data_IF_628315711326
#
_entry.id   IF_628315711326
#
_cell.length_a   1.000
_cell.length_b   1.000
_cell.length_c   1.000
_cell.angle_alpha   90.00
_cell.angle_beta   90.00
_cell.angle_gamma   90.00
#
_symmetry.space_group_name_H-M   'P 1'
#
loop_
_entity.id
_entity.type
_entity.pdbx_description
1 polymer ?
#
# COMPACT_ATOMS: atom_id res chain seq x y z
N UNK A 1 15.18 -19.57 14.27
CA UNK A 1 15.74 -18.43 12.71
C UNK A 1 14.48 -19.51 11.51
N UNK A 2 14.10 -20.56 11.24
CA UNK A 2 12.86 -20.63 9.90
C UNK A 2 12.24 -20.66 9.80
N UNK A 3 11.54 -20.76 11.59
CA UNK A 3 9.98 -20.10 11.90
C UNK A 3 9.74 -19.07 12.02
N UNK A 4 10.66 -18.04 12.34
CA UNK A 4 10.68 -16.42 11.94
C UNK A 4 10.68 -16.15 10.29
N UNK A 5 11.55 -16.95 9.45
CA UNK A 5 11.27 -16.74 8.55
C UNK A 5 10.26 -16.92 7.20
N UNK A 6 9.77 -17.88 7.97
CA UNK A 6 8.02 -18.57 7.68
C UNK A 6 7.02 -17.31 8.13
N UNK A 7 7.17 -16.96 9.19
CA UNK A 7 5.91 -16.04 9.64
C UNK A 7 6.54 -14.39 8.43
N UNK A 8 7.49 -14.15 8.55
CA UNK A 8 7.47 -12.94 7.86
C UNK A 8 7.05 -13.30 6.18
N UNK A 9 7.67 -14.41 5.82
CA UNK A 9 7.06 -14.77 4.49
C UNK A 9 5.45 -14.81 4.08
N UNK A 10 4.69 -15.39 5.07
CA UNK A 10 3.48 -15.58 5.33
C UNK A 10 2.86 -14.44 5.59
N UNK A 11 3.63 -12.95 6.50
CA UNK A 11 2.67 -11.76 6.69
C UNK A 11 2.37 -11.17 5.20
N UNK A 12 3.15 -11.81 4.25
CA UNK A 12 3.27 -10.70 2.80
C UNK A 12 1.75 -10.38 2.64
N UNK A 13 1.14 -11.59 2.39
CA UNK A 13 -0.58 -11.68 2.47
C UNK A 13 -1.25 -10.35 3.11
N UNK A 14 -1.54 -10.80 4.22
CA UNK A 14 -1.71 -9.80 5.46
C UNK A 14 -1.21 -8.34 5.33
N UNK A 15 -0.29 -8.14 5.30
CA UNK A 15 1.10 -6.61 4.54
C UNK A 15 -0.40 -5.83 3.94
N UNK A 16 0.03 -6.50 2.56
CA UNK A 16 -1.34 -6.36 1.76
C UNK A 16 -2.49 -6.11 1.64
N UNK A 17 -3.08 -7.26 2.80
CA UNK A 17 -4.30 -6.82 2.65
C UNK A 17 -4.62 -5.62 3.62
N UNK A 18 -3.95 -5.13 4.41
CA UNK A 18 -4.02 -4.07 5.50
C UNK A 18 -3.72 -2.88 5.35
N UNK A 19 -3.00 -3.14 3.58
CA UNK A 19 -2.73 -1.56 3.01
C UNK A 19 -3.53 -0.63 2.63
N UNK A 20 -3.07 0.28 2.57
CA UNK A 20 -3.97 1.66 1.69
C UNK A 20 -4.22 2.46 2.98
N UNK A 21 -3.98 1.83 4.14
CA UNK A 21 -5.03 3.12 5.49
C UNK A 21 -4.61 4.09 5.41
N UNK A 22 -3.58 4.60 4.86
CA UNK A 22 -2.92 6.29 4.66
C UNK A 22 -3.35 6.86 3.45
N UNK A 23 -3.98 6.50 2.91
CA UNK A 23 -4.33 6.94 1.25
C UNK A 23 -5.14 8.57 1.66
N UNK A 24 -6.15 8.32 2.63
CA UNK A 24 -6.94 9.17 3.01
C UNK A 24 -6.03 10.88 2.97
N UNK A 25 -4.76 10.43 3.51
CA UNK A 25 -3.65 11.41 3.59
C UNK A 25 -3.08 12.13 2.34
N UNK A 26 -3.25 11.72 1.58
CA UNK A 26 -3.02 11.28 -0.08
C UNK A 26 -4.08 12.83 -0.62
N UNK A 27 -5.55 12.83 0.24
CA UNK A 27 -6.30 13.62 -0.19
C UNK A 27 -6.61 14.52 0.92
N UNK A 28 -5.60 15.11 1.45
CA UNK A 28 -5.59 15.73 2.99
C UNK A 28 -6.19 17.15 2.46
N UNK A 29 -5.85 17.53 1.44
CA UNK A 29 -6.33 19.06 1.04
C UNK A 29 -7.83 19.25 0.43
N UNK A 30 -8.55 18.41 0.61
CA UNK A 30 -9.55 18.38 -0.09
C UNK A 30 -10.68 18.04 0.98
N UNK A 31 -10.29 17.23 2.34
CA UNK A 31 -10.54 17.06 3.76
C UNK A 31 -11.56 18.05 4.30
N UNK A 32 -12.68 18.30 4.76
CA UNK A 32 -13.09 19.32 5.28
C UNK A 32 -12.83 18.78 6.98
N UNK A 33 -12.52 20.30 7.32
CA UNK A 33 -11.55 20.08 9.21
C UNK A 33 -10.56 19.14 8.78
N UNK A 34 -9.48 18.99 8.07
CA UNK A 34 -8.50 17.90 8.26
C UNK A 34 -7.91 17.87 9.63
N UNK A 35 -7.41 18.46 10.23
CA UNK A 35 -7.23 18.15 12.03
C UNK A 35 -7.97 17.05 12.76
N UNK A 36 -9.28 17.12 12.61
CA UNK A 36 -10.40 15.94 13.22
C UNK A 36 -10.21 15.14 12.61
N UNK A 37 -10.84 15.09 10.82
CA UNK A 37 -11.31 14.04 10.16
C UNK A 37 -10.34 12.99 9.94
N UNK A 38 -9.33 13.81 9.70
CA UNK A 38 -8.55 12.88 9.11
C UNK A 38 -7.82 11.71 10.20
N UNK A 39 -7.58 11.65 11.65
CA UNK A 39 -7.37 10.81 12.53
C UNK A 39 -8.78 10.30 12.83
N UNK A 40 -9.17 10.52 13.00
CA UNK A 40 -10.93 10.14 13.18
C UNK A 40 -10.63 8.67 12.34
N UNK A 41 -10.91 9.05 11.11
CA UNK A 41 -11.15 8.32 9.63
C UNK A 41 -9.72 7.20 9.56
N UNK A 42 -9.13 7.69 10.19
CA UNK A 42 -8.08 6.79 10.14
C UNK A 42 -8.04 5.42 10.92
N UNK A 43 -7.93 5.97 12.80
CA UNK A 43 -8.68 5.48 13.73
C UNK A 43 -9.83 4.29 13.43
N UNK A 44 -11.33 5.00 13.28
CA UNK A 44 -12.48 4.49 12.63
C UNK A 44 -12.47 3.16 11.74
N UNK A 45 -11.62 3.70 10.07
CA UNK A 45 -11.73 2.87 9.06
C UNK A 45 -10.79 1.68 9.52
N UNK A 46 -9.13 1.88 9.97
CA UNK A 46 -8.60 1.03 10.30
C UNK A 46 -8.95 -0.16 11.63
N UNK A 47 -9.89 0.42 12.24
CA UNK A 47 -10.09 -0.28 13.29
C UNK A 47 -11.29 -1.18 12.87
N UNK A 48 -12.64 -0.63 11.97
CA UNK A 48 -13.35 -1.50 11.29
C UNK A 48 -13.07 -2.27 10.89
N UNK A 49 -12.20 -2.20 10.02
CA UNK A 49 -11.60 -3.36 8.63
C UNK A 49 -10.72 -4.15 9.39
N UNK A 50 -10.09 -4.16 10.82
CA UNK A 50 -9.46 -5.35 11.27
C UNK A 50 -10.52 -6.04 12.30
N UNK A 51 -11.55 -5.35 12.51
CA UNK A 51 -12.85 -6.11 12.95
C UNK A 51 -13.08 -7.13 12.31
N UNK A 52 -13.26 -6.34 11.19
CA UNK A 52 -14.09 -7.44 9.88
C UNK A 52 -12.70 -8.36 9.24
N UNK A 53 -11.65 -8.30 9.05
CA UNK A 53 -10.71 -9.81 9.23
C UNK A 53 -10.58 -10.58 10.23
N UNK A 54 -10.64 -9.84 11.13
CA UNK A 54 -10.61 -10.97 12.77
C UNK A 54 -12.22 -11.57 12.83
N UNK A 55 -13.53 -11.26 12.58
CA UNK A 55 -14.24 -12.14 12.26
C UNK A 55 -14.46 -12.55 10.87
N UNK A 56 -13.87 -12.56 9.91
CA UNK A 56 -13.67 -13.17 8.89
C UNK A 56 -12.95 -14.03 9.14
N UNK A 57 -11.76 -13.93 9.82
CA UNK A 57 -10.50 -15.52 10.07
C UNK A 57 -11.41 -16.65 11.13
N UNK A 58 -12.24 -15.85 12.16
CA UNK A 58 -12.89 -16.55 12.29
C UNK A 58 -14.06 -17.59 12.48
N UNK A 59 -15.02 -16.52 11.28
CA UNK A 59 -15.59 -17.57 10.43
C UNK A 59 -15.05 -18.55 9.53
N UNK A 60 -13.91 -18.24 9.20
CA UNK A 60 -12.90 -19.57 8.51
C UNK A 60 -12.51 -20.29 9.22
N UNK A 61 -12.24 -20.52 10.48
CA UNK A 61 -11.90 -21.29 11.02
C UNK A 61 -13.03 -22.15 11.93
N UNK A 62 -13.90 -21.73 12.02
CA UNK A 62 -15.24 -22.22 12.40
C UNK A 62 -16.07 -23.55 11.46
N UNK A 63 -16.02 -22.48 10.14
CA UNK A 63 -16.35 -23.62 8.90
C UNK A 63 -15.70 -24.42 8.37
N UNK A 64 -14.14 -24.19 8.54
CA UNK A 64 -13.66 -25.28 7.92
C UNK A 64 -12.27 -25.95 8.63
N UNK A 65 -11.73 -27.13 8.36
CA UNK A 65 -10.40 -27.74 9.35
C UNK A 65 -9.24 -26.93 8.92
N UNK A 66 -8.25 -26.10 9.86
CA UNK A 66 -6.88 -25.88 9.49
C UNK A 66 -6.43 -26.25 8.77
N UNK A 67 -5.94 -27.78 8.88
CA UNK A 67 -5.58 -28.72 8.44
C UNK A 67 -6.64 -29.63 7.12
N UNK A 68 -6.00 -30.32 6.49
CA UNK A 68 -6.87 -31.33 5.46
C UNK A 68 -5.16 -31.73 4.49
N UNK A 69 -6.17 -32.62 3.28
CA UNK A 69 -5.49 -33.22 2.44
C UNK A 69 -5.40 -32.39 1.40
N UNK A 70 -4.60 -33.00 -0.03
CA UNK A 70 -4.95 -32.05 -0.90
C UNK A 70 -5.76 -32.72 -2.41
N UNK A 71 -5.79 -33.88 -1.98
CA UNK A 71 -5.91 -34.49 -3.10
C UNK A 71 -7.76 -35.24 -2.36
N UNK A 72 -8.45 -34.33 -1.16
CA UNK A 72 -9.54 -33.99 -0.36
C UNK A 72 -10.88 -34.35 -1.60
N UNK A 73 -11.63 -34.97 -2.27
CA UNK A 73 -13.04 -34.71 -3.34
C UNK A 73 -13.85 -33.57 -2.57
N UNK A 74 -13.41 -33.19 -1.59
CA UNK A 74 -14.90 -32.21 -1.25
C UNK A 74 -13.36 -31.09 0.01
N UNK A 75 -14.71 -29.99 -0.22
CA UNK A 75 -13.96 -28.43 0.44
C UNK A 75 -13.35 -28.55 2.13
N UNK A 76 -14.34 -29.19 2.79
CA UNK A 76 -14.16 -29.68 3.89
C UNK A 76 -12.72 -30.27 4.29
N UNK A 77 -12.66 -31.88 3.70
CA UNK A 77 -11.49 -32.94 3.51
C UNK A 77 -10.02 -31.47 3.02
N UNK A 78 -10.39 -30.64 2.12
CA UNK A 78 -8.90 -29.98 1.73
C UNK A 78 -8.69 -29.13 2.84
N UNK A 79 -9.72 -28.33 3.75
CA UNK A 79 -9.79 -27.30 4.75
C UNK A 79 -9.17 -25.74 4.20
N UNK A 80 -8.68 -25.32 5.42
CA UNK A 80 -8.07 -23.86 5.00
C UNK A 80 -6.95 -24.52 3.86
N UNK A 81 -5.49 -25.12 4.64
CA UNK A 81 -4.44 -25.14 4.16
C UNK A 81 -4.44 -25.58 2.71
N UNK A 82 -5.13 -26.38 2.13
CA UNK A 82 -5.52 -27.15 0.34
C UNK A 82 -6.61 -26.80 0.04
N UNK A 83 -7.32 -25.04 0.52
CA UNK A 83 -8.12 -24.85 -0.90
C UNK A 83 -7.61 -24.62 -1.82
N UNK A 84 -9.04 -24.69 -3.03
CA UNK A 84 -8.30 -24.55 -3.86
C UNK A 84 -7.93 -23.25 -4.89
N UNK A 85 -6.64 -22.88 -5.25
CA UNK A 85 -5.94 -21.99 -6.05
C UNK A 85 -6.20 -20.80 -4.47
N UNK A 86 -6.10 -21.44 -3.03
CA UNK A 86 -5.56 -20.71 -2.36
C UNK A 86 -6.72 -19.24 -2.03
N UNK A 87 -8.25 -20.11 -2.16
CA UNK A 87 -9.34 -19.25 -1.66
C UNK A 87 -10.20 -19.63 -0.89
N UNK A 88 -9.39 -18.99 0.31
CA UNK A 88 -10.07 -20.00 1.34
C UNK A 88 -11.39 -18.79 2.07
N UNK A 89 -11.37 -17.69 1.56
CA UNK A 89 -13.06 -17.07 1.75
C UNK A 89 -14.37 -18.06 0.59
N UNK A 90 -13.74 -18.40 -0.52
CA UNK A 90 -14.97 -19.26 -1.57
C UNK A 90 -14.47 -20.35 -0.54
N UNK A 91 -13.88 -20.87 -0.35
CA UNK A 91 -13.42 -22.19 0.43
C UNK A 91 -15.32 -22.52 1.50
N UNK A 92 -14.67 -21.17 2.25
CA UNK A 92 -15.66 -21.39 3.55
C UNK A 92 -17.15 -20.89 2.97
N UNK A 93 -17.48 -19.97 1.79
CA UNK A 93 -18.48 -19.52 1.32
C UNK A 93 -19.98 -21.27 0.70
N UNK A 94 -18.92 -21.57 0.23
CA UNK A 94 -19.28 -22.77 -0.38
C UNK A 94 -19.87 -24.21 0.66
N UNK A 95 -19.48 -23.98 1.97
CA UNK A 95 -19.67 -24.84 3.25
C UNK A 95 -21.43 -23.80 3.38
N UNK A 96 -21.86 -22.86 3.12
CA UNK A 96 -23.06 -22.16 3.28
C UNK A 96 -24.18 -21.81 2.17
N UNK A 97 -23.50 -21.46 0.47
CA UNK A 97 -24.18 -21.30 -0.33
C UNK A 97 -23.75 -22.27 -0.95
N UNK A 98 -23.06 -23.34 -0.97
CA UNK A 98 -23.31 -24.99 -2.01
C UNK A 98 -22.49 -24.06 -3.41
N UNK A 99 -22.64 -24.98 -4.14
CA UNK A 99 -21.97 -24.38 -6.03
C UNK A 99 -22.02 -23.25 -5.97
N UNK A 100 -23.19 -22.30 -6.20
CA UNK A 100 -23.59 -21.09 -6.09
C UNK A 100 -22.19 -20.07 -5.47
N UNK A 101 -21.84 -20.28 -4.73
CA UNK A 101 -20.87 -19.38 -4.12
C UNK A 101 -19.42 -19.17 -4.96
N UNK A 102 -19.24 -19.68 -5.26
CA UNK A 102 -17.74 -19.45 -6.50
C UNK A 102 -18.96 -18.10 -7.40
N UNK A 103 -19.98 -17.70 -8.44
CA UNK A 103 -20.46 -16.96 -8.64
C UNK A 103 -20.68 -15.47 -7.98
N UNK A 104 -21.04 -16.04 -6.84
CA UNK A 104 -21.69 -14.71 -5.87
C UNK A 104 -20.02 -14.04 -5.26
N UNK A 105 -19.07 -15.08 -4.72
CA UNK A 105 -18.10 -14.79 -4.21
C UNK A 105 -17.10 -13.80 -5.87
N UNK A 106 -17.42 -14.44 -6.51
CA UNK A 106 -16.76 -13.19 -7.99
C UNK A 106 -17.18 -11.88 -8.21
N UNK A 107 -18.82 -12.12 -8.00
CA UNK A 107 -19.56 -10.73 -8.18
C UNK A 107 -18.80 -9.79 -7.19
N UNK A 108 -19.26 -10.44 -5.65
CA UNK A 108 -18.39 -9.68 -4.93
C UNK A 108 -17.43 -9.21 -4.66
N UNK A 109 -16.35 -9.72 -5.23
CA UNK A 109 -14.76 -9.19 -5.78
C UNK A 109 -14.60 -8.29 -6.67
N UNK A 110 -15.20 -8.36 -8.11
CA UNK A 110 -15.81 -7.70 -9.00
C UNK A 110 -16.07 -5.90 -8.41
N UNK A 111 -17.06 -5.98 -7.46
CA UNK A 111 -17.05 -5.07 -7.35
C UNK A 111 -16.56 -4.31 -5.85
N UNK A 112 -15.94 -4.90 -5.24
CA UNK A 112 -15.24 -4.52 -3.88
C UNK A 112 -13.57 -4.24 -4.71
N UNK A 113 -13.13 -4.70 -5.43
CA UNK A 113 -11.73 -4.35 -6.94
C UNK A 113 -12.35 -3.17 -7.34
N UNK A 114 -13.07 -2.95 -7.66
CA UNK A 114 -13.99 -1.63 -9.07
C UNK A 114 -13.41 -0.24 -8.10
N UNK A 115 -14.57 -0.53 -6.71
CA UNK A 115 -14.34 0.12 -5.75
C UNK A 115 -13.20 0.55 -5.07
N UNK A 116 -12.16 -0.07 -4.74
CA UNK A 116 -10.68 0.60 -4.28
C UNK A 116 -9.76 0.54 -5.29
N UNK A 117 -10.16 0.26 -6.45
CA UNK A 117 -9.18 1.00 -7.74
C UNK A 117 -9.52 2.27 -8.06
N UNK A 118 -10.90 2.86 -7.43
CA UNK A 118 -11.15 4.33 -7.33
C UNK A 118 -10.71 5.19 -6.78
N UNK A 119 -10.17 4.24 -5.42
CA UNK A 119 -9.66 4.97 -4.69
C UNK A 119 -7.78 5.39 -4.83
N UNK A 120 -7.31 4.15 -5.17
CA UNK A 120 -5.93 4.20 -5.61
C UNK A 120 -5.43 5.07 -6.51
N UNK A 121 -6.61 5.25 -7.42
CA UNK A 121 -6.60 6.08 -8.98
C UNK A 121 -6.26 7.39 -8.60
N UNK A 122 -7.29 7.45 -7.55
CA UNK A 122 -7.52 9.40 -7.31
C UNK A 122 -6.64 9.53 -6.50
N UNK A 123 -6.03 8.77 -5.26
CA UNK A 123 -4.84 9.12 -4.61
C UNK A 123 -3.29 8.87 -5.26
N UNK A 124 -3.41 8.05 -6.07
CA UNK A 124 -1.87 7.83 -6.80
C UNK A 124 -1.84 8.97 -7.42
N UNK A 125 -2.87 9.83 -8.16
CA UNK A 125 -2.05 10.81 -9.46
C UNK A 125 -2.15 12.34 -8.31
N UNK A 126 -2.72 12.07 -7.17
CA UNK A 126 -2.49 13.65 -6.43
C UNK A 126 -1.18 13.24 -5.81
N UNK A 127 -0.80 12.13 -5.72
CA UNK A 127 1.05 11.68 -5.83
C UNK A 127 1.76 12.49 -6.55
N UNK A 128 1.29 12.07 -7.98
CA UNK A 128 2.12 12.48 -9.12
C UNK A 128 1.57 14.11 -9.09
N UNK A 129 0.92 14.82 -9.23
CA UNK A 129 0.58 16.09 -9.13
C UNK A 129 1.21 16.92 -7.65
N UNK A 130 1.63 16.43 -6.77
CA UNK A 130 2.01 17.20 -5.70
C UNK A 130 3.71 17.07 -5.79
N UNK A 131 3.68 15.62 -6.33
CA UNK A 131 5.37 15.81 -6.80
C UNK A 131 6.13 16.97 -8.08
N UNK A 132 5.24 16.90 -9.05
CA UNK A 132 5.48 17.92 -10.35
C UNK A 132 5.32 19.15 -9.47
N UNK A 133 4.57 19.83 -8.41
CA UNK A 133 4.05 20.66 -8.07
C UNK A 133 5.57 21.43 -7.39
N UNK A 134 6.38 20.18 -6.36
CA UNK A 134 7.61 20.65 -5.74
C UNK A 134 8.79 20.34 -6.68
N UNK A 135 8.39 19.94 -7.95
CA UNK A 135 9.36 20.31 -8.65
C UNK A 135 10.27 19.26 -9.11
N UNK A 136 10.08 17.89 -8.28
CA UNK A 136 10.38 16.55 -8.55
C UNK A 136 9.93 15.45 -9.66
N UNK A 137 9.12 15.88 -10.91
CA UNK A 137 8.08 15.27 -11.44
C UNK A 137 8.17 15.64 -12.88
N UNK A 138 7.51 15.36 -14.08
CA UNK A 138 6.95 16.02 -15.11
C UNK A 138 6.18 17.39 -14.53
N UNK A 139 6.49 17.98 -15.00
CA UNK A 139 5.46 19.73 -14.94
C UNK A 139 4.36 19.07 -15.74
N UNK A 140 4.26 18.51 -16.34
CA UNK A 140 2.56 18.32 -16.84
C UNK A 140 1.65 18.09 -16.35
N UNK A 141 2.57 17.15 -15.03
CA UNK A 141 0.94 16.48 -14.30
C UNK A 141 1.14 17.14 -12.92
N UNK A 142 1.59 18.64 -13.23
CA UNK A 142 1.23 19.26 -12.18
C UNK A 142 0.35 20.52 -12.55
N UNK A 143 -0.46 20.22 -13.88
CA UNK A 143 -1.33 20.78 -14.15
C UNK A 143 -2.75 20.50 -13.69
N UNK A 144 -4.06 21.21 -13.61
CA UNK A 144 -5.47 20.52 -13.39
C UNK A 144 -6.25 20.89 -14.58
N UNK A 145 -7.33 20.05 -15.27
CA UNK A 145 -7.89 20.42 -16.06
C UNK A 145 -9.49 21.34 -15.92
N UNK A 146 -9.84 21.68 -16.45
CA UNK A 146 -10.53 22.88 -15.68
C UNK A 146 -11.71 22.10 -14.78
N UNK A 147 -12.33 21.09 -14.75
CA UNK A 147 -12.67 20.33 -13.15
C UNK A 147 -11.59 19.94 -12.33
N UNK A 148 -10.85 20.33 -12.04
CA UNK A 148 -9.50 20.09 -10.83
C UNK A 148 -9.21 19.10 -10.92
N UNK A 149 -8.86 18.38 -12.30
CA UNK A 149 -8.30 16.90 -12.23
C UNK A 149 -6.96 17.18 -12.67
N UNK A 150 -6.09 16.26 -12.44
CA UNK A 150 -4.75 16.09 -12.81
C UNK A 150 -4.72 15.15 -14.38
N UNK A 151 -5.33 15.26 -15.01
CA UNK A 151 -5.44 14.48 -16.33
C UNK A 151 -3.97 13.57 -16.87
N UNK A 152 -2.53 14.00 -16.91
CA UNK A 152 -1.55 14.02 -17.24
C UNK A 152 -1.12 12.80 -16.15
N UNK A 153 -1.21 12.71 -14.91
CA UNK A 153 -1.15 12.27 -13.87
C UNK A 153 -1.69 10.62 -14.37
N UNK A 154 -2.94 11.00 -14.14
CA UNK A 154 -3.84 9.91 -14.66
C UNK A 154 -3.84 9.21 -15.48
N UNK A 155 -2.78 9.76 -17.26
CA UNK A 155 -2.57 9.27 -18.02
C UNK A 155 -1.48 8.15 -18.17
N UNK A 156 -0.27 9.14 -17.16
CA UNK A 156 0.95 8.72 -16.80
C UNK A 156 0.61 7.07 -15.88
N UNK A 157 -0.21 7.25 -15.09
CA UNK A 157 -0.38 6.02 -13.85
C UNK A 157 -1.20 4.74 -14.89
N UNK A 158 -1.86 5.14 -15.46
CA UNK A 158 -3.20 3.93 -16.50
C UNK A 158 -1.75 3.29 -17.54
N UNK A 159 -1.06 4.05 -17.83
CA UNK A 159 0.16 3.22 -19.08
C UNK A 159 0.79 2.18 -18.23
N UNK A 160 1.56 3.19 -17.22
CA UNK A 160 2.31 2.55 -16.33
C UNK A 160 1.89 1.22 -15.88
N UNK A 161 0.43 1.18 -15.24
CA UNK A 161 -0.57 -0.11 -14.67
C UNK A 161 -0.78 -1.06 -16.15
N UNK A 162 -0.25 -0.40 -16.94
CA UNK A 162 -1.20 -1.37 -17.69
C UNK A 162 0.12 -2.37 -18.46
N UNK A 163 1.35 -1.59 -18.31
CA UNK A 163 2.71 -2.15 -18.21
C UNK A 163 3.25 -3.21 -17.49
N UNK A 164 2.58 -2.88 -15.87
CA UNK A 164 3.08 -4.02 -15.10
C UNK A 164 2.15 -4.90 -15.02
N UNK A 165 0.93 -5.16 -15.69
CA UNK A 165 -0.01 -5.83 -15.70
C UNK A 165 -0.05 -6.90 -17.20
N UNK A 166 1.46 -6.43 -17.76
CA UNK A 166 1.45 -7.52 -18.54
C UNK A 166 3.08 -7.55 -18.18
N UNK A 167 4.06 -7.52 -17.38
CA UNK A 167 4.78 -7.71 -17.09
C UNK A 167 5.05 -9.18 -15.50
N UNK A 168 4.23 -9.74 -15.36
CA UNK A 168 3.77 -10.93 -14.09
C UNK A 168 2.76 -11.51 -14.08
N UNK A 169 2.28 -12.16 -12.44
CA UNK A 169 1.63 -12.73 -12.20
C UNK A 169 1.39 -11.64 -10.91
N UNK A 170 0.01 -12.22 -10.38
CA UNK A 170 -0.60 -11.25 -9.41
C UNK A 170 0.26 -11.52 -8.40
N UNK A 171 0.47 -12.67 -7.65
CA UNK A 171 1.64 -13.07 -6.58
C UNK A 171 2.85 -12.15 -7.13
N UNK A 172 3.78 -12.02 -7.82
CA UNK A 172 4.76 -11.29 -7.91
C UNK A 172 4.75 -9.86 -8.02
N UNK A 173 3.47 -9.05 -8.85
CA UNK A 173 3.33 -8.05 -8.18
C UNK A 173 3.29 -7.99 -6.87
N UNK A 174 2.48 -8.73 -6.33
CA UNK A 174 2.40 -8.57 -4.64
C UNK A 174 3.45 -8.40 -4.12
N UNK A 175 4.60 -9.33 -4.10
CA UNK A 175 5.79 -9.15 -3.19
C UNK A 175 6.29 -7.52 -3.73
N UNK A 176 6.60 -7.09 -5.02
CA UNK A 176 7.00 -6.08 -5.34
C UNK A 176 6.54 -5.11 -4.75
N UNK A 177 5.45 -4.37 -4.62
CA UNK A 177 4.52 -3.61 -4.00
C UNK A 177 4.85 -3.52 -2.56
N UNK A 178 4.81 -4.97 -2.06
CA UNK A 178 4.54 -5.18 -0.20
C UNK A 178 6.28 -4.47 -0.15
N UNK A 179 7.05 -5.21 -0.47
CA UNK A 179 8.78 -4.62 -0.46
C UNK A 179 8.93 -3.09 -0.34
N UNK A 180 8.58 -2.77 -1.19
CA UNK A 180 8.60 -1.48 -1.87
C UNK A 180 7.99 -0.31 -0.64
N UNK A 181 6.83 -0.35 -0.27
CA UNK A 181 5.52 0.23 0.61
C UNK A 181 6.68 0.37 1.95
N UNK A 182 6.78 -1.00 2.35
CA UNK A 182 7.06 -1.29 3.82
C UNK A 182 8.64 -0.12 3.89
N UNK A 183 9.79 -0.13 2.87
CA UNK A 183 10.94 0.66 3.12
C UNK A 183 10.25 1.97 2.99
N UNK A 184 9.13 3.10 2.46
CA UNK A 184 8.68 3.86 2.24
C UNK A 184 7.67 4.44 3.67
N UNK A 185 7.10 3.13 4.11
CA UNK A 185 6.32 3.67 5.41
C UNK A 185 7.81 3.44 6.49
N UNK A 186 8.81 3.00 6.40
CA UNK A 186 10.13 3.14 7.32
C UNK A 186 10.52 4.56 7.36
N UNK A 187 11.16 4.76 6.10
CA UNK A 187 11.13 6.53 6.28
C UNK A 187 10.24 7.56 6.43
N UNK A 188 9.12 7.01 6.00
CA UNK A 188 7.88 8.07 6.86
C UNK A 188 7.81 8.08 8.28
N UNK A 189 7.44 6.76 9.31
CA UNK A 189 7.76 6.78 10.47
C UNK A 189 8.72 7.02 11.26
N UNK A 190 9.99 7.07 10.51
CA UNK A 190 11.28 7.62 11.30
C UNK A 190 11.18 9.30 10.43
N UNK A 191 10.83 9.78 10.04
CA UNK A 191 10.89 11.30 9.62
C UNK A 191 10.12 11.52 10.68
N UNK A 192 8.87 11.25 11.91
CA UNK A 192 8.65 11.52 13.27
C UNK A 192 9.63 12.10 13.84
N UNK A 193 10.85 11.14 14.19
CA UNK A 193 11.62 11.19 14.78
C UNK A 193 12.61 12.81 14.46
N UNK A 194 12.70 12.53 12.89
CA UNK A 194 13.38 13.76 12.60
C UNK A 194 12.85 15.17 13.12
N UNK A 195 11.72 15.19 12.64
CA UNK A 195 10.70 16.58 12.78
C UNK A 195 10.83 16.81 14.02
N UNK A 196 10.39 15.81 14.81
CA UNK A 196 10.69 16.44 16.58
C UNK A 196 11.51 17.16 16.84
N UNK A 197 12.83 16.61 16.10
CA UNK A 197 14.56 17.40 16.49
C UNK A 197 14.66 18.20 16.09
N UNK A 198 14.04 18.41 14.65
CA UNK A 198 14.31 19.73 14.14
C UNK A 198 13.31 20.88 14.27
N UNK A 199 11.91 20.41 14.52
CA UNK A 199 10.93 21.19 14.59
C UNK A 199 10.20 21.05 15.94
N UNK A 200 10.88 21.35 16.84
CA UNK A 200 10.00 20.93 18.26
C UNK A 200 9.04 21.71 18.47
N UNK A 201 8.97 23.05 18.02
CA UNK A 201 7.99 24.15 18.44
C UNK A 201 6.39 23.75 17.46
N UNK A 202 6.73 23.14 16.52
CA UNK A 202 6.14 22.88 15.48
C UNK A 202 4.59 22.30 15.84
N UNK A 203 3.29 23.32 15.63
CA UNK A 203 2.12 22.56 16.05
C UNK A 203 1.55 21.69 15.71
N UNK A 204 1.18 20.82 16.53
CA UNK A 204 0.82 19.47 15.93
C UNK A 204 -0.75 19.24 16.62
N UNK A 205 -1.92 19.21 15.64
CA UNK A 205 -3.17 18.77 16.23
C UNK A 205 -2.95 17.16 16.91
N UNK A 206 -2.55 16.73 16.34
CA UNK A 206 -2.52 15.09 16.73
C UNK A 206 -1.14 14.72 17.12
N UNK A 207 -1.10 14.21 18.53
CA UNK A 207 0.48 13.62 18.64
C UNK A 207 0.33 12.23 18.73
N UNK A 208 1.36 11.75 18.23
CA UNK A 208 1.78 10.31 18.01
C UNK A 208 1.24 9.45 19.19
N UNK A 209 0.15 8.42 19.59
CA UNK A 209 0.11 7.70 20.55
C UNK A 209 1.53 6.77 20.59
N UNK A 210 1.61 6.98 22.25
CA UNK A 210 3.05 5.78 22.07
C UNK A 210 4.00 6.38 22.21
N UNK A 211 4.17 7.28 21.67
CA UNK A 211 5.79 7.97 21.46
C UNK A 211 6.81 8.30 22.44
N UNK A 212 8.01 7.71 22.12
CA UNK A 212 8.54 7.37 21.01
C UNK A 212 8.38 5.89 20.64
N UNK A 213 8.00 5.21 21.62
CA UNK A 213 7.98 3.25 21.71
C UNK A 213 7.55 2.65 20.54
N UNK A 214 5.77 3.48 20.20
CA UNK A 214 4.95 2.76 19.14
C UNK A 214 5.59 3.04 17.53
N UNK A 215 6.12 4.27 17.31
CA UNK A 215 6.64 4.24 16.01
C UNK A 215 8.49 3.67 16.18
N UNK A 216 8.92 3.30 16.86
CA UNK A 216 9.66 2.74 16.99
C UNK A 216 10.13 1.31 16.60
N UNK A 217 9.09 0.46 17.96
CA UNK A 217 8.81 -0.94 17.01
C UNK A 217 8.33 -1.13 15.76
N UNK A 218 7.43 -0.03 15.11
CA UNK A 218 6.67 -0.21 13.95
C UNK A 218 7.98 -0.25 13.00
N UNK A 219 9.34 0.67 13.17
CA UNK A 219 10.53 0.56 12.19
C UNK A 219 10.60 -0.42 12.35
N UNK A 220 11.31 -1.16 13.86
CA UNK A 220 11.92 -2.24 13.96
C UNK A 220 11.26 -3.05 12.95
N UNK A 221 10.03 -3.52 13.75
CA UNK A 221 9.56 -5.01 13.27
C UNK A 221 9.47 -4.67 11.22
N UNK A 222 9.03 -3.77 10.91
CA UNK A 222 8.69 -3.55 9.45
C UNK A 222 10.20 -3.47 9.10
N UNK A 223 11.62 -3.28 9.44
CA UNK A 223 12.76 -3.23 9.27
C UNK A 223 13.22 -4.86 8.90
N UNK A 224 12.59 -5.57 10.15
CA UNK A 224 13.03 -7.37 10.53
C UNK A 224 12.38 -8.34 9.33
N UNK A 225 10.85 -7.51 8.73
CA UNK A 225 9.97 -7.80 7.82
C UNK A 225 10.81 -7.83 6.22
N UNK A 226 11.33 -6.42 6.35
CA UNK A 226 12.06 -6.29 5.31
C UNK A 226 13.37 -6.98 4.95
N UNK A 227 13.90 -7.26 5.88
CA UNK A 227 15.43 -8.15 5.62
C UNK A 227 15.36 -9.66 5.68
N UNK A 228 13.88 -9.91 6.03
CA UNK A 228 13.56 -11.42 5.75
C UNK A 228 13.34 -11.52 4.40
N UNK A 229 12.09 -10.79 3.72
CA UNK A 229 12.02 -11.05 2.44
C UNK A 229 12.82 -10.68 1.48
N UNK A 230 14.18 -9.76 1.78
CA UNK A 230 15.49 -9.53 1.13
C UNK A 230 16.37 -11.37 1.43
N UNK A 231 16.27 -11.83 2.10
CA UNK A 231 17.16 -12.83 1.65
C UNK A 231 15.81 -14.33 1.82
N UNK A 232 15.10 -14.20 1.92
CA UNK A 232 14.00 -15.77 1.06
C UNK A 232 13.42 -15.57 0.32
N UNK A 233 13.27 -13.74 -0.65
CA UNK A 233 12.52 -13.52 -1.71
C UNK A 233 13.18 -12.99 -2.52
N UNK A 234 14.78 -13.49 -2.85
CA UNK A 234 15.44 -12.37 -3.23
C UNK A 234 15.05 -12.08 -5.13
N UNK A 235 14.60 -13.20 -5.72
CA UNK A 235 13.88 -12.86 -7.00
C UNK A 235 13.05 -11.69 -7.04
N UNK A 236 12.04 -11.18 -6.08
CA UNK A 236 11.17 -10.93 -6.30
C UNK A 236 11.64 -9.14 -5.38
N UNK A 237 11.89 -9.47 -4.47
CA UNK A 237 12.88 -8.02 -3.62
C UNK A 237 13.36 -7.44 -4.34
N UNK A 238 14.92 -8.02 -4.71
CA UNK A 238 15.97 -7.19 -5.16
C UNK A 238 15.63 -6.29 -6.13
N UNK A 239 14.62 -6.39 -7.40
CA UNK A 239 14.43 -5.72 -8.22
C UNK A 239 12.89 -4.71 -7.87
N UNK A 240 12.70 -5.15 -6.96
CA UNK A 240 11.98 -3.88 -6.14
C UNK A 240 12.83 -3.00 -5.22
N UNK A 241 13.78 -3.59 -4.62
CA UNK A 241 15.11 -2.52 -4.21
C UNK A 241 15.92 -1.08 -4.98
N UNK A 242 16.34 -2.21 -6.60
CA UNK A 242 16.98 -1.56 -7.49
C UNK A 242 16.06 -0.49 -8.08
N UNK A 243 14.80 -0.47 -7.84
CA UNK A 243 13.70 0.11 -8.80
C UNK A 243 13.97 1.56 -7.67
N UNK A 244 13.40 1.47 -6.28
CA UNK A 244 13.42 2.30 -5.13
C UNK A 244 14.90 3.24 -4.86
N UNK A 245 16.06 2.35 -5.49
CA UNK A 245 16.85 2.95 -5.39
C UNK A 245 17.43 3.82 -6.37
N UNK A 246 17.02 3.33 -7.63
CA UNK A 246 17.16 4.22 -8.88
C UNK A 246 16.31 5.16 -9.22
N UNK A 247 15.05 5.71 -8.22
CA UNK A 247 15.00 7.10 -7.16
C UNK A 247 15.55 8.19 -7.12
N UNK A 248 16.37 7.44 -6.51
CA UNK A 248 17.53 8.86 -6.00
C UNK A 248 18.44 9.59 -7.20
N UNK A 249 19.37 8.50 -7.75
CA UNK A 249 20.01 10.01 -9.15
C UNK A 249 18.65 10.01 -10.05
N UNK A 250 17.35 9.73 -10.13
CA UNK A 250 16.49 10.52 -10.91
C UNK A 250 16.00 11.70 -9.94
N UNK A 251 15.92 11.84 -8.91
CA UNK A 251 15.66 12.76 -7.59
C UNK A 251 16.78 14.02 -8.02
N UNK A 252 17.78 13.75 -7.68
CA UNK A 252 18.95 14.70 -8.27
C UNK A 252 19.22 15.33 -9.52
N UNK A 253 18.77 14.58 -10.61
CA UNK A 253 18.47 14.85 -11.84
C UNK A 253 17.54 16.16 -12.07
N UNK A 254 16.20 15.72 -11.23
CA UNK A 254 14.66 16.67 -11.67
C UNK A 254 15.46 17.76 -10.54
N UNK A 255 16.26 18.05 -9.82
CA UNK A 255 16.28 19.18 -8.43
C UNK A 255 17.36 19.79 -9.41
N UNK A 256 18.67 19.40 -10.26
CA UNK A 256 19.45 19.76 -10.79
C UNK A 256 18.63 20.86 -11.91
N UNK A 257 18.06 20.42 -12.41
CA UNK A 257 16.97 20.87 -13.82
C UNK A 257 16.04 21.37 -13.56
N UNK A 258 14.84 21.41 -12.40
CA UNK A 258 14.27 22.53 -11.97
C UNK A 258 15.63 23.87 -11.36
N UNK A 259 15.97 23.91 -10.57
CA UNK A 259 17.43 25.28 -10.00
C UNK A 259 17.82 25.79 -11.42
N UNK A 260 17.84 25.08 -12.61
CA UNK A 260 18.03 25.86 -13.78
C UNK A 260 17.01 26.97 -14.45
N UNK A 261 15.90 26.07 -14.20
CA UNK A 261 14.72 27.04 -15.19
C UNK A 261 14.19 27.81 -14.23
N UNK A 262 14.55 28.07 -12.64
CA UNK A 262 14.32 29.44 -11.85
C UNK A 262 14.73 29.88 -12.04
N UNK A 263 16.51 30.01 -12.20
CA UNK A 263 17.57 30.79 -12.91
C UNK A 263 17.48 31.92 -14.00
N UNK A 264 16.76 30.97 -15.00
CA UNK A 264 16.67 31.22 -16.53
C UNK A 264 15.00 32.15 -16.30
N UNK A 265 14.42 32.35 -15.51
CA UNK A 265 13.50 33.19 -15.18
C UNK A 265 13.80 34.54 -14.33
N UNK A 266 14.88 34.22 -13.53
CA UNK A 266 14.83 35.64 -13.03
C UNK A 266 14.95 36.84 -14.39
N UNK A 267 14.81 37.94 -14.09
CA UNK A 267 14.85 39.05 -14.78
C UNK A 267 16.40 39.45 -14.73
N UNK A 268 17.52 39.86 -15.24
CA UNK A 268 19.25 40.01 -15.39
C UNK A 268 18.89 41.19 -14.37
N UNK A 269 19.64 41.65 -12.67
CA UNK A 269 19.59 42.19 -12.39
C UNK A 269 20.18 43.14 -12.60
N UNK A 270 19.25 44.25 -12.95
CA UNK A 270 19.70 45.90 -13.32
C UNK A 270 20.44 46.55 -12.03
#
# INVERSE_FOLDING_TARGET
LMVLAAIGTAMVGSLFASDAWNNITFTAGEVINPKRNIPLSLVLGTGAVTLLYVLANIAYILLLPVTGTPDAADVAGRGIQFAVSDRVGTAAASMILGDTAAIIMAVMIMISTFGCNNGLILAGARVYYAMARDGVFFKSAGFLNERAVPGMALAVQGIWASVLCLSGTYSDLLDYVIFSVLIFYILTVTGIFVLRKKQPNAERPYKAFGYPVVPALYVVCATAISVDLLIFKPAYTWPGMIIVLLGIPVYFIWKRAGKQDEKSRRPPAS
#
